data_IF_478550300286
#
_entry.id   IF_478550300286
#
_cell.length_a   1.000
_cell.length_b   1.000
_cell.length_c   1.000
_cell.angle_alpha   90.00
_cell.angle_beta   90.00
_cell.angle_gamma   90.00
#
_symmetry.space_group_name_H-M   'P 1'
#
loop_
_entity.id
_entity.type
_entity.pdbx_description
1 polymer ?
#
# COMPACT_ATOMS: atom_id res chain seq x y z
N UNK A 1 2.13 37.25 2.10
CA UNK A 1 3.28 35.72 2.76
C UNK A 1 2.58 34.24 2.23
N UNK A 2 2.44 33.83 1.20
CA UNK A 2 2.67 32.91 0.72
C UNK A 2 1.89 31.49 1.03
N UNK A 3 0.78 30.91 1.29
CA UNK A 3 0.34 30.12 1.59
C UNK A 3 0.47 28.32 1.20
N UNK A 4 1.29 27.83 2.05
CA UNK A 4 2.00 26.34 1.68
C UNK A 4 1.18 25.18 1.69
N UNK A 5 -0.08 24.92 1.35
CA UNK A 5 -0.71 24.35 0.79
C UNK A 5 -0.72 23.19 -0.11
N UNK A 6 0.05 23.09 -1.28
CA UNK A 6 0.21 22.35 -2.55
C UNK A 6 0.90 21.33 -2.54
N UNK A 7 1.53 20.85 -1.70
CA UNK A 7 2.57 19.71 -1.65
C UNK A 7 2.35 18.93 -0.97
N UNK A 8 1.23 18.10 -0.28
CA UNK A 8 0.59 16.92 0.22
C UNK A 8 0.22 15.95 -0.74
N UNK A 9 -0.61 16.74 -1.79
CA UNK A 9 -1.30 16.18 -3.04
C UNK A 9 -0.48 15.31 -4.35
N UNK A 10 0.82 15.85 -4.54
CA UNK A 10 1.76 15.69 -5.67
C UNK A 10 2.53 14.54 -4.90
N UNK A 11 3.08 13.66 -3.74
CA UNK A 11 3.28 12.52 -3.52
C UNK A 11 2.47 11.44 -4.31
N UNK A 12 1.35 11.36 -3.41
CA UNK A 12 0.69 9.87 -3.51
C UNK A 12 0.44 9.96 -4.70
N UNK A 13 -0.04 11.22 -5.92
CA UNK A 13 0.43 11.20 -7.02
C UNK A 13 1.52 10.54 -7.97
N UNK A 14 2.76 10.35 -7.58
CA UNK A 14 3.99 10.27 -7.83
C UNK A 14 4.45 8.86 -7.25
N UNK A 15 3.27 8.35 -6.19
CA UNK A 15 3.72 6.93 -6.00
C UNK A 15 2.37 5.96 -6.94
N UNK A 16 1.51 6.32 -7.16
CA UNK A 16 0.73 6.02 -8.38
C UNK A 16 1.13 6.26 -9.63
N UNK A 17 2.02 7.17 -10.01
CA UNK A 17 3.10 6.87 -11.08
C UNK A 17 4.21 5.94 -11.35
N UNK A 18 4.68 6.04 -10.23
CA UNK A 18 5.71 4.71 -10.20
C UNK A 18 4.97 3.55 -9.68
N UNK A 19 3.77 3.46 -9.33
CA UNK A 19 3.46 1.97 -10.01
C UNK A 19 2.42 1.61 -10.82
N UNK A 20 2.06 3.09 -12.04
CA UNK A 20 2.24 3.16 -13.10
C UNK A 20 3.48 2.16 -13.95
N UNK A 21 4.30 2.23 -13.52
CA UNK A 21 5.51 2.16 -14.31
C UNK A 21 6.37 0.11 -14.30
N UNK A 22 5.64 -0.18 -13.05
CA UNK A 22 5.79 -1.84 -12.56
C UNK A 22 4.60 -2.42 -12.93
N UNK A 23 3.82 -2.51 -13.27
CA UNK A 23 2.65 -2.70 -13.48
C UNK A 23 1.90 -2.66 -14.54
N UNK A 24 3.05 -3.14 -15.59
CA UNK A 24 2.08 -2.92 -17.24
C UNK A 24 0.75 -3.92 -17.07
N UNK A 25 -0.35 -2.99 -17.79
CA UNK A 25 -1.53 -3.79 -18.14
C UNK A 25 -1.00 -4.47 -19.01
N UNK A 26 -2.17 -5.55 -19.24
CA UNK A 26 -1.77 -6.65 -20.27
C UNK A 26 -2.76 -5.52 -21.11
N UNK A 27 -1.76 -5.12 -22.35
CA UNK A 27 -2.63 -4.44 -23.48
C UNK A 27 -2.95 -5.83 -24.15
N UNK A 28 -4.68 -5.19 -23.91
CA UNK A 28 -5.29 -6.07 -25.12
C UNK A 28 -6.60 -5.23 -25.67
N UNK A 29 -6.65 -4.44 -26.38
CA UNK A 29 -7.25 -4.44 -28.02
C UNK A 29 -9.12 -4.33 -27.50
N UNK A 30 -9.26 -2.88 -27.48
CA UNK A 30 -10.32 -2.30 -28.17
C UNK A 30 -10.38 -2.20 -29.60
N UNK A 31 -10.78 -2.62 -30.48
CA UNK A 31 -10.87 -2.60 -31.53
C UNK A 31 -11.88 -2.46 -32.27
N UNK A 32 -12.04 -1.13 -32.83
CA UNK A 32 -13.78 -1.38 -33.83
C UNK A 32 -14.38 -0.44 -33.22
N UNK A 33 -14.85 0.73 -33.42
CA UNK A 33 -15.74 1.33 -34.82
C UNK A 33 -14.57 2.80 -34.79
N UNK A 34 -13.76 2.71 -36.10
CA UNK A 34 -13.91 4.41 -36.39
C UNK A 34 -14.81 4.72 -37.41
N UNK A 35 -15.73 5.58 -36.91
CA UNK A 35 -16.11 6.42 -37.69
C UNK A 35 -16.65 8.33 -37.50
N UNK A 36 -15.33 9.47 -38.22
CA UNK A 36 -16.23 10.62 -38.43
C UNK A 36 -16.57 11.48 -36.70
N UNK A 37 -15.47 12.81 -37.33
CA UNK A 37 -15.54 14.05 -36.63
C UNK A 37 -16.82 14.83 -36.23
N UNK A 38 -16.78 15.34 -34.77
CA UNK A 38 -17.05 16.76 -34.65
C UNK A 38 -16.84 17.04 -32.49
N UNK A 39 -16.64 17.92 -32.55
CA UNK A 39 -16.18 18.62 -31.16
C UNK A 39 -17.43 19.19 -30.59
N UNK A 40 -17.71 17.99 -29.77
CA UNK A 40 -18.89 18.19 -28.84
C UNK A 40 -19.25 17.84 -27.77
N UNK A 41 -18.48 17.41 -26.76
CA UNK A 41 -18.54 16.30 -25.55
C UNK A 41 -19.89 16.77 -25.26
N UNK A 42 -21.32 16.39 -25.53
CA UNK A 42 -22.11 16.45 -24.37
C UNK A 42 -21.94 15.74 -23.21
N UNK A 43 -21.98 16.59 -22.08
CA UNK A 43 -21.89 16.40 -20.82
C UNK A 43 -22.84 15.49 -20.62
N UNK A 44 -23.36 14.27 -19.96
CA UNK A 44 -23.94 13.53 -19.92
C UNK A 44 -24.57 14.05 -18.38
N UNK A 45 -25.89 13.64 -18.07
CA UNK A 45 -26.48 14.18 -17.13
C UNK A 45 -25.68 13.14 -15.73
N UNK A 46 -25.37 11.59 -16.38
CA UNK A 46 -24.53 11.19 -14.77
C UNK A 46 -23.22 11.76 -14.91
N UNK A 47 -22.82 12.61 -15.54
CA UNK A 47 -21.40 13.21 -15.54
C UNK A 47 -21.26 14.63 -14.80
N UNK A 48 -22.87 15.02 -14.76
CA UNK A 48 -23.04 16.17 -13.66
C UNK A 48 -23.60 15.47 -12.82
N UNK A 49 -24.37 15.05 -12.22
CA UNK A 49 -24.14 14.11 -11.44
C UNK A 49 -23.20 13.83 -10.43
N UNK A 50 -22.65 13.04 -11.21
CA UNK A 50 -21.32 12.86 -10.22
C UNK A 50 -19.80 13.88 -10.32
N UNK A 51 -20.02 14.43 -11.02
CA UNK A 51 -19.32 15.79 -10.59
C UNK A 51 -20.07 16.47 -9.39
N UNK A 52 -21.19 16.51 -9.53
CA UNK A 52 -22.21 17.39 -7.96
C UNK A 52 -21.71 17.18 -6.81
N UNK A 53 -21.67 15.61 -6.80
CA UNK A 53 -21.11 14.72 -5.68
C UNK A 53 -19.76 14.68 -5.23
N UNK A 54 -18.97 14.80 -6.03
CA UNK A 54 -17.58 15.06 -6.03
C UNK A 54 -17.51 16.38 -5.48
N UNK A 55 -18.43 17.89 -5.41
CA UNK A 55 -18.25 18.73 -5.14
C UNK A 55 -18.96 18.85 -3.42
N UNK A 56 -19.86 18.14 -3.44
CA UNK A 56 -20.02 17.82 -2.07
C UNK A 56 -19.08 17.00 -1.08
N UNK A 57 -18.21 16.08 -2.08
CA UNK A 57 -17.20 15.15 -1.05
C UNK A 57 -16.11 16.34 -0.69
N UNK A 58 -15.69 17.30 -1.42
CA UNK A 58 -14.89 18.31 -1.26
C UNK A 58 -14.97 19.37 0.08
N UNK A 59 -16.51 19.74 0.12
CA UNK A 59 -17.05 20.65 1.08
C UNK A 59 -16.66 19.89 2.55
N UNK A 60 -17.02 18.26 2.12
CA UNK A 60 -17.17 17.19 3.60
C UNK A 60 -15.71 17.18 4.18
N UNK A 61 -14.67 17.22 3.40
CA UNK A 61 -13.18 16.52 3.71
C UNK A 61 -12.85 18.47 3.79
N UNK A 62 -13.28 19.55 3.42
CA UNK A 62 -13.01 20.41 4.25
C UNK A 62 -13.58 21.08 5.50
N UNK A 63 -14.59 20.48 5.65
CA UNK A 63 -15.33 20.46 7.18
C UNK A 63 -15.15 19.87 8.10
N UNK A 64 -14.58 18.23 7.96
CA UNK A 64 -13.95 17.48 8.65
C UNK A 64 -13.17 16.92 8.68
N UNK A 65 -11.79 17.32 7.70
CA UNK A 65 -10.21 16.79 7.32
C UNK A 65 -10.34 15.57 6.98
N UNK A 66 -11.23 14.81 6.37
CA UNK A 66 -11.03 13.67 6.11
C UNK A 66 -11.92 13.24 4.92
N UNK A 67 -11.84 12.32 3.99
CA UNK A 67 -13.00 11.84 3.26
C UNK A 67 -14.16 10.94 2.79
N UNK A 68 -13.80 10.05 4.50
CA UNK A 68 -13.98 9.30 5.17
C UNK A 68 -16.21 9.24 5.63
N UNK A 69 -17.05 9.57 4.46
CA UNK A 69 -18.04 9.96 4.62
C UNK A 69 -19.04 8.12 5.15
N UNK A 70 -19.89 8.64 6.76
CA UNK A 70 -20.56 7.13 7.00
C UNK A 70 -21.70 6.74 5.71
N UNK A 71 -21.54 5.41 5.87
CA UNK A 71 -22.99 4.71 4.44
C UNK A 71 -24.45 5.46 5.20
N UNK A 72 -24.49 5.50 6.24
CA UNK A 72 -25.38 6.09 7.40
C UNK A 72 -25.89 7.49 7.41
N UNK A 73 -24.71 8.52 6.15
CA UNK A 73 -24.69 10.16 6.75
C UNK A 73 -26.16 10.54 6.53
N UNK A 74 -26.49 11.00 7.55
CA UNK A 74 -27.83 11.84 8.13
C UNK A 74 -28.23 13.21 7.68
N UNK A 75 -27.00 13.96 7.40
CA UNK A 75 -27.25 15.39 6.97
C UNK A 75 -27.22 15.03 5.20
N UNK A 76 -26.51 14.26 4.83
CA UNK A 76 -26.25 13.96 3.23
C UNK A 76 -26.69 12.23 3.00
N UNK A 77 -27.61 11.79 2.96
CA UNK A 77 -27.67 10.18 2.86
C UNK A 77 -27.21 10.15 1.45
N UNK A 78 -27.19 10.44 0.14
CA UNK A 78 -27.31 10.75 -1.11
C UNK A 78 -25.34 10.64 -1.31
N UNK A 79 -24.91 11.41 -0.49
CA UNK A 79 -22.97 11.36 -0.73
C UNK A 79 -22.98 9.93 0.16
N UNK A 80 -23.59 9.85 1.55
CA UNK A 80 -22.60 8.70 1.86
C UNK A 80 -22.73 7.22 1.02
N UNK A 81 -24.29 7.09 0.36
CA UNK A 81 -24.42 6.08 -0.99
C UNK A 81 -23.23 6.40 -1.70
N UNK A 82 -23.40 7.05 -2.16
CA UNK A 82 -22.16 7.69 -3.61
C UNK A 82 -21.18 7.85 -2.92
N UNK A 83 -20.64 7.79 -2.46
CA UNK A 83 -18.87 7.48 -1.20
C UNK A 83 -19.02 5.54 -1.24
N UNK A 84 -19.82 5.30 -0.81
CA UNK A 84 -19.96 3.96 -0.75
C UNK A 84 -19.49 3.05 -2.07
N UNK A 85 -20.34 3.94 -3.00
CA UNK A 85 -20.27 2.70 -4.33
C UNK A 85 -19.34 3.25 -5.30
N UNK A 86 -18.38 4.42 -4.87
CA UNK A 86 -16.85 4.49 -5.57
C UNK A 86 -15.83 3.31 -5.02
N UNK A 87 -16.03 3.47 -3.27
CA UNK A 87 -15.50 2.43 -2.96
C UNK A 87 -15.52 0.95 -3.39
N UNK A 88 -17.06 0.65 -3.59
CA UNK A 88 -17.29 -0.82 -4.51
C UNK A 88 -16.84 -0.76 -6.30
N UNK A 89 -17.17 0.73 -6.29
CA UNK A 89 -16.78 0.35 -8.19
C UNK A 89 -14.98 -0.11 -7.75
N UNK A 90 -14.22 0.85 -6.92
CA UNK A 90 -13.03 0.45 -7.11
C UNK A 90 -12.42 -0.80 -6.70
N UNK A 91 -12.88 -1.53 -5.50
CA UNK A 91 -12.76 -2.99 -5.56
C UNK A 91 -13.11 -4.10 -6.26
N UNK A 92 -14.12 -3.88 -7.53
CA UNK A 92 -14.70 -4.27 -8.15
C UNK A 92 -13.44 -3.90 -9.50
N UNK A 93 -12.69 -3.14 -9.53
CA UNK A 93 -11.97 -2.61 -10.67
C UNK A 93 -10.27 -3.39 -9.93
N UNK A 94 -10.12 -3.58 -8.97
CA UNK A 94 -9.00 -3.91 -8.38
C UNK A 94 -8.53 -5.46 -8.52
N UNK A 95 -10.25 -6.40 -8.33
CA UNK A 95 -10.28 -7.49 -8.66
C UNK A 95 -10.50 -8.09 -10.10
N UNK A 96 -9.70 -6.75 -11.21
CA UNK A 96 -10.43 -7.24 -12.62
C UNK A 96 -12.07 -7.50 -12.89
N UNK A 97 -12.97 -6.76 -12.43
CA UNK A 97 -13.98 -7.10 -13.02
C UNK A 97 -14.18 -5.68 -13.73
N UNK A 98 -16.37 -5.71 -13.82
CA UNK A 98 -16.93 -3.98 -14.70
C UNK A 98 -16.39 -3.15 -13.97
N UNK A 99 -16.51 -2.72 -14.26
CA UNK A 99 -16.63 -1.36 -13.28
C UNK A 99 -16.61 0.36 -13.64
N UNK A 100 -17.97 1.09 -13.14
CA UNK A 100 -18.12 1.79 -13.59
C UNK A 100 -17.09 3.07 -13.85
N UNK A 101 -16.41 2.95 -12.82
CA UNK A 101 -14.97 4.17 -12.55
C UNK A 101 -14.35 4.36 -13.29
N UNK A 102 -13.99 5.47 -13.84
CA UNK A 102 -12.91 5.94 -14.96
C UNK A 102 -11.49 6.68 -14.37
N UNK A 103 -10.61 6.15 -14.93
CA UNK A 103 -9.17 6.55 -14.53
C UNK A 103 -9.36 7.79 -13.93
N UNK A 104 -10.19 8.64 -15.03
CA UNK A 104 -10.08 10.23 -14.44
C UNK A 104 -11.24 10.66 -13.01
N UNK A 105 -11.78 9.86 -12.52
CA UNK A 105 -12.64 9.85 -11.61
C UNK A 105 -12.02 9.54 -10.27
N UNK A 106 -11.13 8.35 -10.60
CA UNK A 106 -10.24 8.09 -9.68
C UNK A 106 -9.01 9.23 -9.45
N UNK A 107 -8.52 9.56 -10.18
CA UNK A 107 -7.43 10.51 -10.11
C UNK A 107 -7.54 11.81 -9.15
N UNK A 108 -9.69 12.25 -9.65
CA UNK A 108 -9.77 13.43 -9.45
C UNK A 108 -10.47 12.91 -7.52
N UNK A 109 -10.65 11.56 -7.19
CA UNK A 109 -11.17 11.49 -6.44
C UNK A 109 -9.65 11.26 -5.04
N UNK A 110 -8.89 10.58 -5.74
CA UNK A 110 -6.97 10.83 -5.33
C UNK A 110 -6.61 11.50 -5.00
N UNK A 111 -6.74 12.65 -5.57
CA UNK A 111 -6.32 14.24 -5.40
C UNK A 111 -7.15 15.01 -4.52
N UNK A 112 -7.58 14.49 -3.85
CA UNK A 112 -8.38 15.01 -2.22
C UNK A 112 -8.13 14.24 -0.97
N UNK A 113 -7.81 12.82 -1.47
CA UNK A 113 -7.38 12.21 -0.16
C UNK A 113 -8.14 10.97 -0.02
N UNK A 114 -9.37 10.53 -1.15
CA UNK A 114 -10.21 9.58 -0.93
C UNK A 114 -9.89 8.42 -0.19
N UNK A 115 -10.77 8.10 0.83
CA UNK A 115 -10.13 6.69 1.26
C UNK A 115 -11.17 5.50 0.49
N UNK A 116 -10.84 5.25 -0.10
CA UNK A 116 -11.10 4.26 -1.07
C UNK A 116 -11.53 2.34 0.38
N UNK A 117 -10.94 2.60 1.44
CA UNK A 117 -11.95 1.75 2.03
C UNK A 117 -12.67 2.22 3.33
N UNK A 118 -13.57 1.84 3.98
CA UNK A 118 -14.53 2.30 4.82
C UNK A 118 -13.79 1.54 5.93
N UNK A 119 -13.08 0.29 6.23
CA UNK A 119 -12.70 0.08 7.41
C UNK A 119 -11.20 1.08 8.32
N UNK A 120 -11.23 1.66 9.57
CA UNK A 120 -10.32 2.41 9.97
C UNK A 120 -9.22 1.84 10.13
N UNK A 121 -9.03 0.37 9.99
CA UNK A 121 -7.96 -0.07 9.89
C UNK A 121 -6.80 -0.28 9.32
N UNK A 122 -7.62 -0.58 8.15
CA UNK A 122 -6.98 0.02 6.79
C UNK A 122 -6.48 1.08 6.18
N UNK A 123 -7.40 1.79 6.54
CA UNK A 123 -7.01 3.49 6.67
C UNK A 123 -5.98 4.04 7.29
N UNK A 124 -5.98 3.70 8.86
CA UNK A 124 -5.08 3.68 9.30
C UNK A 124 -3.55 3.38 8.74
N UNK A 125 -4.02 2.55 8.21
CA UNK A 125 -2.41 1.51 7.77
C UNK A 125 -2.03 2.08 6.61
N UNK A 126 -2.70 2.30 5.53
CA UNK A 126 -2.60 3.31 4.30
C UNK A 126 -1.82 4.91 5.08
N UNK A 127 -1.97 5.90 6.27
CA UNK A 127 -1.97 6.75 6.05
C UNK A 127 -0.34 6.44 6.66
N UNK A 128 0.14 5.32 7.69
CA UNK A 128 1.13 5.47 8.30
C UNK A 128 2.45 5.30 7.36
N UNK A 129 1.71 4.04 6.33
CA UNK A 129 2.71 3.64 5.05
C UNK A 129 2.98 5.02 3.98
N UNK A 130 1.98 6.31 4.00
CA UNK A 130 2.28 7.01 3.33
C UNK A 130 3.26 8.22 4.11
N UNK A 131 3.37 7.96 5.35
CA UNK A 131 4.22 8.63 6.10
C UNK A 131 5.41 8.33 6.04
N UNK A 132 5.67 6.96 5.75
CA UNK A 132 6.63 5.94 6.01
C UNK A 132 7.50 6.50 4.28
N UNK A 133 6.55 6.33 3.44
CA UNK A 133 7.11 6.42 2.47
C UNK A 133 7.64 7.74 2.10
N UNK A 134 7.17 9.13 2.99
CA UNK A 134 7.71 10.97 3.33
C UNK A 134 9.24 10.41 3.65
N UNK A 135 9.15 9.53 4.93
CA UNK A 135 10.30 9.62 5.77
C UNK A 135 11.36 8.53 5.00
N UNK A 136 11.40 7.72 3.71
CA UNK A 136 12.09 7.30 3.12
C UNK A 136 12.45 8.23 1.85
N UNK A 137 11.84 9.14 1.43
CA UNK A 137 12.12 10.26 0.53
C UNK A 137 13.59 11.22 1.16
N UNK A 138 12.94 11.30 2.13
CA UNK A 138 13.74 12.46 3.12
C UNK A 138 15.46 11.68 3.72
N UNK A 139 15.15 9.68 4.88
CA UNK A 139 16.42 9.62 5.18
C UNK A 139 17.18 8.85 4.12
N UNK A 140 16.33 8.56 3.10
CA UNK A 140 17.14 7.14 2.05
C UNK A 140 17.04 5.90 2.63
N UNK A 141 16.31 6.06 3.70
CA UNK A 141 15.88 4.56 4.19
C UNK A 141 14.39 4.77 5.01
N UNK A 142 14.14 3.36 5.50
CA UNK A 142 12.72 2.56 6.12
C UNK A 142 13.18 2.23 7.46
N UNK A 143 14.31 2.59 7.74
CA UNK A 143 14.98 2.42 9.44
C UNK A 143 14.58 3.59 10.40
N UNK A 144 12.99 3.84 10.63
CA UNK A 144 12.27 4.37 11.13
C UNK A 144 13.00 4.52 12.95
N UNK A 145 12.96 4.97 13.96
CA UNK A 145 13.46 4.93 14.91
C UNK A 145 12.47 4.74 15.71
N UNK A 146 12.27 3.69 16.46
CA UNK A 146 11.24 3.75 17.43
C UNK A 146 10.54 4.49 18.61
N UNK A 147 11.75 6.05 18.62
CA UNK A 147 11.24 6.98 19.46
C UNK A 147 11.36 8.10 18.88
N UNK A 148 10.69 7.95 17.36
CA UNK A 148 11.39 8.84 15.87
C UNK A 148 10.66 9.96 16.97
N UNK A 149 11.29 11.37 16.64
CA UNK A 149 10.55 12.01 17.82
C UNK A 149 9.25 13.16 16.94
N UNK A 150 9.43 13.40 15.87
CA UNK A 150 8.35 13.97 14.79
C UNK A 150 7.74 13.08 14.92
N UNK A 151 7.56 11.78 14.96
CA UNK A 151 6.18 11.00 14.71
C UNK A 151 6.61 9.45 15.53
N UNK A 152 6.69 10.00 16.86
CA UNK A 152 6.88 8.50 17.42
C UNK A 152 5.57 7.28 17.28
N UNK A 153 4.58 7.70 16.21
CA UNK A 153 3.38 6.70 16.04
C UNK A 153 4.24 5.72 14.68
N UNK A 154 4.43 6.49 14.11
CA UNK A 154 5.36 5.90 12.80
C UNK A 154 6.19 5.02 13.17
N UNK A 155 7.30 4.88 13.89
CA UNK A 155 8.39 4.17 14.64
C UNK A 155 7.58 3.19 15.54
N UNK A 156 7.07 3.47 16.36
CA UNK A 156 5.94 2.11 16.70
C UNK A 156 5.35 1.32 15.56
N UNK A 157 5.04 1.65 14.83
CA UNK A 157 4.05 1.53 13.74
C UNK A 157 4.81 0.79 12.89
N UNK A 158 6.04 0.92 12.17
CA UNK A 158 7.37 0.53 12.05
C UNK A 158 7.69 -1.41 12.37
N UNK A 159 7.81 -1.10 13.86
CA UNK A 159 8.30 -1.90 14.19
C UNK A 159 6.84 -3.00 14.69
N UNK A 160 5.74 -2.70 14.43
CA UNK A 160 4.65 -3.40 14.27
C UNK A 160 4.63 -3.95 13.08
N UNK A 161 4.43 -3.55 12.23
CA UNK A 161 4.80 -4.70 10.55
C UNK A 161 6.28 -5.28 10.70
N UNK A 162 7.35 -4.80 11.48
CA UNK A 162 8.05 -6.78 11.70
C UNK A 162 7.90 -7.34 12.13
N UNK A 163 7.05 -7.34 13.17
CA UNK A 163 6.31 -8.13 14.00
C UNK A 163 5.36 -8.84 13.32
N UNK A 164 4.71 -8.27 12.95
CA UNK A 164 3.34 -8.53 11.94
C UNK A 164 4.20 -9.89 10.79
N UNK A 165 5.19 -9.23 10.36
CA UNK A 165 6.06 -10.38 9.17
C UNK A 165 6.71 -11.38 9.70
N UNK A 166 7.65 -11.28 10.73
CA UNK A 166 7.55 -12.56 11.44
C UNK A 166 6.38 -13.97 11.58
N UNK A 167 5.47 -13.04 12.24
CA UNK A 167 4.40 -14.39 12.78
C UNK A 167 3.71 -14.68 11.62
N UNK A 168 3.69 -13.69 10.35
CA UNK A 168 3.18 -13.98 9.06
C UNK A 168 4.18 -15.06 8.17
N UNK A 169 5.00 -15.39 8.42
CA UNK A 169 6.48 -15.91 8.37
C UNK A 169 6.11 -17.08 8.88
N UNK A 170 6.20 -17.37 10.14
CA UNK A 170 5.85 -18.34 10.86
C UNK A 170 4.45 -19.06 11.60
N UNK A 171 3.79 -18.90 10.27
CA UNK A 171 2.28 -18.95 10.00
C UNK A 171 1.34 -18.86 11.18
N UNK A 172 1.85 -18.13 12.28
CA UNK A 172 1.15 -17.62 13.33
C UNK A 172 0.14 -17.14 13.10
N UNK A 173 -1.05 -16.21 13.90
CA UNK A 173 -1.53 -14.80 13.70
C UNK A 173 -0.99 -13.80 13.41
N UNK A 174 -1.54 -13.54 12.12
CA UNK A 174 -1.01 -12.53 11.56
C UNK A 174 -1.76 -11.40 10.92
N UNK A 175 -1.73 -9.87 10.97
CA UNK A 175 -2.80 -8.81 10.19
C UNK A 175 -1.71 -8.41 8.93
N UNK A 176 -0.69 -9.15 8.91
CA UNK A 176 -0.37 -9.12 7.53
C UNK A 176 -0.69 -9.69 6.97
N UNK A 177 -0.72 -8.92 5.13
CA UNK A 177 -1.41 -9.59 3.92
C UNK A 177 -0.50 -9.69 3.05
N UNK A 178 -0.55 -10.35 1.72
CA UNK A 178 0.81 -10.50 0.89
C UNK A 178 0.46 -9.04 0.32
N UNK A 179 -0.39 -8.30 0.03
CA UNK A 179 -0.40 -6.78 -0.51
C UNK A 179 0.31 -6.03 0.29
N UNK A 180 0.40 -5.60 1.24
CA UNK A 180 0.78 -4.80 2.74
C UNK A 180 2.81 -5.83 2.40
N UNK A 181 2.89 -6.96 2.11
CA UNK A 181 4.12 -7.05 2.08
C UNK A 181 4.64 -6.18 0.88
N UNK A 182 4.01 -6.47 0.08
CA UNK A 182 4.32 -6.21 -1.66
C UNK A 182 4.66 -4.52 -1.63
N UNK A 183 3.65 -3.62 -0.95
CA UNK A 183 3.62 -2.62 -0.68
C UNK A 183 5.02 -1.83 -0.27
N UNK A 184 5.49 -2.55 1.31
CA UNK A 184 6.45 -2.28 1.68
C UNK A 184 7.91 -2.67 1.43
N UNK A 185 7.72 -3.60 0.29
CA UNK A 185 8.76 -4.57 -0.22
C UNK A 185 9.29 -3.01 -1.74
N UNK A 186 8.60 -2.75 -2.14
CA UNK A 186 8.40 -1.44 -3.32
C UNK A 186 8.75 -0.59 -2.91
N UNK A 187 9.03 0.10 -1.39
CA UNK A 187 9.75 0.95 -1.13
C UNK A 187 11.08 0.52 -0.27
N UNK A 188 11.43 -0.95 -0.39
CA UNK A 188 12.69 -1.16 0.26
C UNK A 188 12.83 -1.73 1.76
N UNK A 189 11.37 -1.75 2.12
CA UNK A 189 10.98 -2.41 3.68
C UNK A 189 12.46 -2.94 3.93
N UNK A 190 13.54 -2.33 5.27
CA UNK A 190 14.04 -3.57 5.70
C UNK A 190 13.18 -4.43 6.75
N UNK A 191 13.11 -5.14 6.27
CA UNK A 191 12.32 -6.97 7.79
C UNK A 191 12.92 -6.80 8.74
N UNK A 192 14.65 -6.92 8.50
CA UNK A 192 15.04 -7.52 9.62
C UNK A 192 16.19 -6.29 10.17
N UNK A 193 16.36 -5.51 11.52
CA UNK A 193 17.41 -4.86 12.22
C UNK A 193 18.68 -5.40 12.17
N UNK A 194 19.52 -5.12 11.49
CA UNK A 194 21.26 -5.91 11.80
C UNK A 194 21.35 -5.94 13.31
N UNK A 195 21.34 -7.06 14.09
CA UNK A 195 22.60 -7.95 14.99
C UNK A 195 21.54 -8.68 15.68
N UNK A 196 21.22 -9.63 15.58
CA UNK A 196 20.96 -10.45 16.58
C UNK A 196 22.09 -12.25 16.21
N UNK A 197 23.72 -12.03 16.09
CA UNK A 197 24.11 -13.05 16.47
C UNK A 197 23.60 -13.89 17.56
N UNK A 198 22.74 -15.41 17.54
CA UNK A 198 22.18 -15.96 18.12
C UNK A 198 23.20 -16.75 18.07
N UNK A 199 24.05 -17.10 19.58
CA UNK A 199 24.94 -18.45 19.97
C UNK A 199 23.86 -19.50 19.49
N UNK A 200 25.07 -20.10 19.13
CA UNK A 200 24.60 -21.68 18.80
C UNK A 200 25.40 -21.80 19.89
N UNK A 201 23.98 -22.79 20.37
CA UNK A 201 24.28 -23.48 21.96
C UNK A 201 25.06 -24.65 21.38
N UNK A 202 26.20 -24.68 21.36
CA UNK A 202 27.27 -25.94 21.73
C UNK A 202 26.94 -26.51 22.80
N UNK A 203 26.21 -27.58 22.61
CA UNK A 203 25.65 -29.06 23.42
C UNK A 203 27.27 -29.37 23.57
N UNK A 204 27.33 -28.71 24.96
CA UNK A 204 28.97 -29.68 25.33
C UNK A 204 28.42 -30.76 26.43
N UNK A 205 28.67 -32.19 26.45
CA UNK A 205 29.13 -33.11 26.95
C UNK A 205 29.19 -34.32 26.04
N UNK A 206 30.51 -34.79 26.20
CA UNK A 206 30.97 -36.30 26.65
C UNK A 206 31.13 -37.47 25.88
N UNK A 207 32.07 -38.15 25.31
CA UNK A 207 33.38 -38.44 26.16
C UNK A 207 33.75 -39.42 24.76
N UNK A 208 35.15 -39.54 24.66
CA UNK A 208 35.98 -40.43 24.58
C UNK A 208 37.49 -40.39 23.56
N UNK A 209 38.59 -40.52 23.85
CA UNK A 209 39.70 -40.65 23.91
C UNK A 209 40.62 -42.03 22.50
N UNK A 210 41.12 -41.15 22.00
CA UNK A 210 42.51 -42.28 20.99
C UNK A 210 42.13 -41.83 19.79
N UNK A 211 43.19 -41.56 18.90
CA UNK A 211 44.05 -41.47 18.18
C UNK A 211 43.62 -41.44 16.53
N UNK A 212 44.17 -40.33 15.57
CA UNK A 212 44.71 -40.69 14.83
C UNK A 212 44.69 -40.64 13.35
N UNK A 213 44.94 -40.09 12.66
CA UNK A 213 45.41 -40.01 10.92
C UNK A 213 44.04 -39.57 9.94
N UNK A 214 44.52 -38.59 9.29
CA UNK A 214 44.37 -37.79 7.81
C UNK A 214 43.51 -38.68 6.94
N UNK A 215 42.43 -38.10 5.74
CA UNK A 215 42.09 -37.94 4.91
C UNK A 215 41.36 -37.28 4.12
N UNK A 216 40.97 -36.46 3.20
CA UNK A 216 40.13 -36.10 1.69
C UNK A 216 38.68 -36.57 2.11
N UNK A 217 37.58 -35.70 1.96
CA UNK A 217 37.50 -35.68 0.78
C UNK A 217 36.14 -34.46 0.59
N UNK A 218 35.32 -33.19 0.29
CA UNK A 218 35.12 -33.39 -0.38
C UNK A 218 33.11 -33.03 -0.31
N UNK A 219 32.78 -31.80 -1.47
CA UNK A 219 31.40 -31.82 -1.63
C UNK A 219 30.53 -30.47 -1.00
N UNK A 220 30.22 -29.51 -1.81
CA UNK A 220 28.94 -29.49 -2.42
C UNK A 220 28.32 -29.00 -1.28
N UNK A 221 27.27 -27.97 -1.51
CA UNK A 221 26.12 -27.19 -1.93
C UNK A 221 25.84 -26.31 -1.45
N UNK A 222 25.78 -25.31 -2.51
CA UNK A 222 24.50 -24.99 -2.77
C UNK A 222 22.82 -24.93 -2.62
N UNK A 223 22.46 -23.56 -2.15
CA UNK A 223 20.90 -22.89 -2.00
C UNK A 223 21.09 -21.34 -1.52
N UNK A 224 20.94 -20.48 -2.21
CA UNK A 224 20.32 -19.45 -1.68
C UNK A 224 18.70 -19.54 -3.08
N UNK A 225 17.73 -20.00 -2.44
CA UNK A 225 16.72 -19.95 -2.97
C UNK A 225 15.44 -19.82 -2.07
N UNK A 226 15.14 -18.70 -1.74
CA UNK A 226 13.95 -18.84 -1.08
C UNK A 226 12.37 -19.58 -1.82
N UNK A 227 11.92 -20.15 -0.99
CA UNK A 227 11.12 -21.02 -1.30
C UNK A 227 9.97 -20.21 -2.63
N UNK A 228 9.83 -20.41 -3.71
CA UNK A 228 8.66 -20.20 -4.76
C UNK A 228 7.39 -20.13 -3.80
N UNK A 229 6.43 -18.72 -3.90
CA UNK A 229 4.95 -19.20 -3.75
C UNK A 229 4.67 -20.01 -4.53
N UNK A 230 3.55 -21.24 -4.13
CA UNK A 230 2.81 -21.66 -5.19
C UNK A 230 1.67 -20.88 -4.85
N UNK A 231 0.68 -20.77 -6.13
CA UNK A 231 -0.12 -19.84 -6.67
C UNK A 231 -1.57 -19.85 -5.99
#
# INVERSE_FOLDING_TARGET
MRVRTDTNNSLISILVEKKRIRHTYPANRAQRVQRSTNPTRSTTTFDLQWQSRYHELKEYNTLNKHTNVPKDYTRNPQLGRWVNTQRTQYNLLLNGKESGLTTERINLLDAIGFAWSSDMMTIKWQLMYAELVEYEIVNRDTNVPFDYTRNPQLGRWVNTQRTQYKLWLHKGKSDMTPERINLLDAIGFRWRMKREIIPIDVDTSTTDDGTSTTTNNSNDDDGDRKPAAVW
#
